data_IF_267728315382
#
_entry.id   IF_267728315382
#
_cell.length_a   1.000
_cell.length_b   1.000
_cell.length_c   1.000
_cell.angle_alpha   90.00
_cell.angle_beta   90.00
_cell.angle_gamma   90.00
#
_symmetry.space_group_name_H-M   'P 1'
#
loop_
_entity.id
_entity.type
_entity.pdbx_description
1 polymer ?
#
# COMPACT_ATOMS: atom_id res chain seq x y z
N UNK A 1 -4.46 17.03 -15.02
CA UNK A 1 -5.14 15.84 -13.49
C UNK A 1 -4.14 14.65 -13.52
N UNK A 2 -3.53 14.72 -12.68
CA UNK A 2 -2.96 13.39 -12.02
C UNK A 2 -3.50 12.12 -12.28
N UNK A 3 -3.31 10.87 -13.09
CA UNK A 3 -3.51 9.98 -12.90
C UNK A 3 -3.95 9.00 -11.83
N UNK A 4 -5.24 8.57 -11.08
CA UNK A 4 -5.33 7.88 -10.00
C UNK A 4 -4.68 6.36 -10.19
N UNK A 5 -3.50 6.42 -9.67
CA UNK A 5 -3.04 4.64 -9.93
C UNK A 5 -3.58 4.32 -8.43
N UNK A 6 -4.01 2.96 -8.49
CA UNK A 6 -4.54 1.89 -7.34
C UNK A 6 -3.13 2.10 -5.82
N UNK A 7 -3.86 1.32 -4.84
CA UNK A 7 -2.44 0.94 -4.13
C UNK A 7 -1.91 0.20 -4.54
N UNK A 8 -0.50 0.20 -3.68
CA UNK A 8 0.51 -0.87 -4.07
C UNK A 8 0.26 -2.41 -3.53
N UNK A 9 0.79 -3.48 -4.66
CA UNK A 9 0.21 -4.77 -4.36
C UNK A 9 1.31 -5.79 -4.62
N UNK A 10 1.86 -6.45 -3.19
CA UNK A 10 2.79 -7.51 -3.96
C UNK A 10 2.49 -8.18 -4.52
N UNK A 11 2.83 -9.08 -5.89
CA UNK A 11 2.77 -9.99 -6.46
C UNK A 11 3.97 -10.73 -6.32
N UNK A 12 3.63 -12.24 -6.91
CA UNK A 12 4.56 -12.84 -7.31
C UNK A 12 4.44 -13.37 -8.75
N UNK A 13 5.97 -13.62 -9.53
CA UNK A 13 5.93 -14.12 -10.60
C UNK A 13 7.15 -14.34 -10.99
N UNK A 14 6.59 -15.88 -11.44
CA UNK A 14 7.89 -16.91 -11.97
C UNK A 14 8.49 -16.76 -13.19
N UNK A 15 10.09 -16.44 -13.38
CA UNK A 15 10.88 -17.01 -14.41
C UNK A 15 10.83 -18.14 -14.91
N UNK A 16 10.38 -18.30 -15.95
CA UNK A 16 9.85 -19.56 -16.60
C UNK A 16 11.83 -20.13 -17.40
N UNK A 17 12.54 -19.19 -17.41
CA UNK A 17 14.03 -19.24 -18.10
C UNK A 17 15.54 -19.76 -16.87
N UNK A 18 15.12 -18.78 -15.48
CA UNK A 18 15.83 -19.39 -14.88
C UNK A 18 14.78 -20.18 -13.21
N UNK A 19 13.74 -20.07 -13.31
CA UNK A 19 13.41 -20.70 -12.79
C UNK A 19 13.14 -19.90 -10.79
N UNK A 20 13.09 -18.67 -10.90
CA UNK A 20 13.19 -17.52 -10.18
C UNK A 20 12.10 -16.78 -9.72
N UNK A 21 11.69 -17.05 -8.51
CA UNK A 21 10.00 -16.14 -8.57
C UNK A 21 10.74 -15.13 -7.83
N UNK A 22 10.22 -13.61 -8.80
CA UNK A 22 10.71 -12.25 -8.03
C UNK A 22 9.02 -11.97 -7.97
N UNK A 23 9.79 -10.96 -6.85
CA UNK A 23 8.36 -10.09 -6.34
C UNK A 23 8.56 -8.66 -7.03
N UNK A 24 6.91 -8.20 -7.15
CA UNK A 24 6.85 -6.96 -7.65
C UNK A 24 5.86 -6.58 -7.13
N UNK A 25 5.92 -5.22 -6.37
CA UNK A 25 5.39 -3.94 -6.48
C UNK A 25 4.30 -3.46 -7.45
N UNK A 26 3.01 -4.02 -8.24
CA UNK A 26 1.87 -4.11 -8.78
C UNK A 26 0.94 -2.52 -8.64
N UNK A 27 1.05 -1.72 -9.32
CA UNK A 27 -0.12 -0.70 -9.14
C UNK A 27 -0.72 -0.39 -10.52
N UNK A 28 -1.94 -0.44 -10.45
CA UNK A 28 -2.65 -0.67 -11.80
C UNK A 28 -3.22 0.83 -12.10
N UNK A 29 -3.58 1.05 -13.09
CA UNK A 29 -3.50 3.20 -13.59
C UNK A 29 -4.58 2.79 -15.14
N UNK A 30 -5.70 3.43 -15.68
CA UNK A 30 -6.41 3.86 -16.24
C UNK A 30 -5.58 4.54 -17.41
N UNK A 31 -4.88 4.00 -18.36
CA UNK A 31 -4.54 4.70 -19.74
C UNK A 31 -5.24 5.49 -20.50
N UNK A 32 -5.65 7.23 -20.57
CA UNK A 32 -6.82 7.45 -21.77
C UNK A 32 -6.07 7.04 -22.85
N UNK A 33 -5.01 7.56 -23.18
CA UNK A 33 -4.64 7.54 -24.89
C UNK A 33 -4.84 6.03 -25.21
N UNK A 34 -4.52 5.01 -24.45
CA UNK A 34 -4.75 3.40 -24.78
C UNK A 34 -5.84 2.99 -24.62
N UNK A 35 -7.18 3.68 -24.05
CA UNK A 35 -8.27 3.77 -23.47
C UNK A 35 -7.98 1.96 -23.02
N UNK A 36 -6.97 1.78 -22.13
CA UNK A 36 -7.38 0.35 -21.05
C UNK A 36 -6.54 0.57 -19.82
N UNK A 37 -6.91 -0.44 -18.73
CA UNK A 37 -5.95 -0.37 -17.44
C UNK A 37 -4.69 -0.99 -17.99
N UNK A 38 -3.84 -0.36 -17.05
CA UNK A 38 -2.52 -0.57 -17.69
C UNK A 38 -1.30 -1.12 -16.54
N UNK A 39 -0.50 -1.56 -16.20
CA UNK A 39 0.44 -2.01 -14.84
C UNK A 39 1.32 -1.13 -14.55
N UNK A 40 1.84 -0.53 -13.48
CA UNK A 40 3.48 -0.38 -13.15
C UNK A 40 3.89 -0.99 -12.59
N UNK A 41 4.86 -1.97 -12.44
CA UNK A 41 5.56 -2.63 -11.65
C UNK A 41 7.21 -2.25 -11.08
N UNK A 42 7.27 -2.57 -9.98
CA UNK A 42 8.54 -2.42 -9.68
C UNK A 42 8.90 -3.69 -8.92
N UNK A 43 10.54 -4.17 -9.18
CA UNK A 43 11.17 -5.12 -8.23
C UNK A 43 11.54 -5.02 -7.10
N UNK A 44 11.31 -5.71 -6.07
CA UNK A 44 11.02 -5.24 -4.86
C UNK A 44 12.02 -6.64 -4.32
N UNK A 45 11.99 -7.57 -4.77
CA UNK A 45 12.98 -9.10 -4.44
C UNK A 45 12.75 -10.28 -5.09
N UNK A 46 12.77 -11.06 -4.37
CA UNK A 46 12.55 -12.71 -5.10
C UNK A 46 11.87 -13.39 -3.63
N UNK A 47 11.30 -14.57 -4.04
CA UNK A 47 11.06 -15.71 -2.96
C UNK A 47 11.78 -16.69 -2.97
N UNK A 48 12.67 -17.19 -1.60
CA UNK A 48 13.31 -18.10 -0.91
C UNK A 48 12.94 -19.34 -1.96
N UNK A 49 13.46 -19.92 -2.74
CA UNK A 49 12.81 -21.38 -3.22
C UNK A 49 12.95 -22.47 -2.50
N UNK A 50 13.47 -22.42 -1.22
CA UNK A 50 13.06 -23.26 -0.23
C UNK A 50 12.25 -23.22 0.91
N UNK A 51 12.13 -21.66 1.14
CA UNK A 51 11.21 -21.43 2.59
C UNK A 51 10.26 -20.89 2.04
N UNK A 52 9.74 -20.25 1.09
CA UNK A 52 8.83 -19.62 0.47
C UNK A 52 8.89 -18.47 1.04
N UNK A 53 10.01 -17.84 1.87
CA UNK A 53 9.96 -16.34 2.38
C UNK A 53 10.09 -15.70 1.45
N UNK A 54 9.11 -14.07 1.79
CA UNK A 54 9.84 -12.73 0.83
C UNK A 54 11.13 -12.23 1.02
N UNK A 55 11.91 -12.64 0.26
CA UNK A 55 13.15 -11.30 0.53
C UNK A 55 13.70 -10.38 -0.83
N UNK A 56 13.14 -9.31 0.29
CA UNK A 56 13.21 -8.05 -0.62
C UNK A 56 14.49 -7.86 -0.35
N UNK A 57 14.83 -6.68 -1.25
CA UNK A 57 15.67 -5.69 -1.42
C UNK A 57 16.34 -4.77 -0.27
N UNK A 58 17.37 -4.23 -0.17
CA UNK A 58 17.92 -3.58 0.54
C UNK A 58 16.88 -1.78 0.90
N UNK A 59 16.70 -1.32 -0.25
CA UNK A 59 15.89 -0.37 -0.81
C UNK A 59 14.76 -0.67 0.02
N UNK A 60 13.74 -1.44 -0.51
CA UNK A 60 12.63 -2.06 -0.31
C UNK A 60 12.21 -2.06 1.45
N UNK A 61 13.54 -3.05 2.02
CA UNK A 61 13.44 -2.78 3.58
C UNK A 61 13.26 -1.59 4.02
N UNK A 62 14.30 -0.75 3.31
CA UNK A 62 14.49 1.05 4.17
C UNK A 62 13.26 1.24 3.91
N UNK A 63 12.09 1.41 2.99
CA UNK A 63 10.94 1.69 2.48
C UNK A 63 9.93 1.54 3.45
N UNK A 64 10.01 0.07 3.96
CA UNK A 64 9.21 -0.30 4.85
C UNK A 64 9.69 0.47 6.63
N UNK A 65 10.46 0.15 6.35
CA UNK A 65 11.07 0.80 7.98
C UNK A 65 10.44 2.39 8.26
N UNK A 66 10.41 3.27 7.31
CA UNK A 66 10.16 4.39 7.10
C UNK A 66 8.88 4.03 7.06
N UNK A 67 7.99 3.61 6.24
CA UNK A 67 6.35 3.31 6.55
C UNK A 67 5.96 3.25 8.08
N UNK A 68 6.75 2.08 8.84
CA UNK A 68 6.32 1.88 9.83
C UNK A 68 6.43 2.87 11.29
N UNK A 69 7.67 3.82 11.06
CA UNK A 69 7.80 4.86 11.71
C UNK A 69 6.69 5.83 11.44
N UNK A 70 6.81 5.93 10.51
CA UNK A 70 5.41 7.15 9.88
C UNK A 70 4.20 6.67 10.67
N UNK A 71 3.88 5.18 10.84
CA UNK A 71 2.65 5.10 11.19
C UNK A 71 2.65 4.67 12.70
N UNK A 72 3.55 4.70 13.39
CA UNK A 72 4.07 4.68 14.56
C UNK A 72 3.86 6.44 15.11
N UNK A 73 4.22 7.46 14.57
CA UNK A 73 4.25 8.83 14.68
C UNK A 73 2.88 9.06 14.74
N UNK A 74 1.80 8.51 13.24
CA UNK A 74 0.30 8.87 13.93
C UNK A 74 -0.26 8.15 14.83
N UNK A 75 0.00 6.78 15.02
CA UNK A 75 -0.63 6.30 15.88
C UNK A 75 -0.05 6.87 17.57
N UNK A 76 0.97 7.82 18.03
CA UNK A 76 1.26 8.44 19.08
C UNK A 76 0.48 9.59 18.97
N UNK A 77 0.09 10.27 17.71
CA UNK A 77 -0.86 11.36 17.79
C UNK A 77 -2.05 11.08 18.77
N UNK A 78 -2.42 11.30 20.08
CA UNK A 78 -3.56 10.93 20.68
C UNK A 78 -4.75 11.68 19.93
N UNK A 79 -6.16 10.55 19.93
CA UNK A 79 -6.84 10.90 18.89
C UNK A 79 -7.46 11.58 20.04
N UNK A 80 -7.54 12.53 20.53
CA UNK A 80 -8.56 13.49 21.59
C UNK A 80 -10.02 14.28 20.62
N UNK A 81 -9.66 14.38 19.42
CA UNK A 81 -10.46 14.80 18.69
C UNK A 81 -11.47 14.32 17.81
N UNK A 82 -11.94 12.96 18.46
CA UNK A 82 -12.97 12.37 18.21
C UNK A 82 -14.16 12.56 18.68
N UNK A 83 -13.72 12.75 20.17
CA UNK A 83 -14.98 12.53 21.10
C UNK A 83 -15.50 14.00 21.09
N UNK A 84 -14.96 15.33 20.86
CA UNK A 84 -15.73 16.03 20.45
C UNK A 84 -16.22 16.21 19.34
N UNK A 85 -16.44 15.47 18.04
CA UNK A 85 -17.10 15.50 16.37
C UNK A 85 -17.99 14.90 16.86
N UNK A 86 -17.87 13.33 17.61
CA UNK A 86 -19.31 12.50 17.65
C UNK A 86 -19.68 12.79 18.56
N UNK A 87 -19.46 13.80 19.62
CA UNK A 87 -20.49 14.10 20.73
C UNK A 87 -21.43 15.48 20.31
N UNK A 88 -20.75 15.92 19.25
CA UNK A 88 -21.35 17.47 18.29
C UNK A 88 -22.59 16.98 17.69
N UNK A 89 -22.24 15.88 17.10
CA UNK A 89 -23.28 15.04 16.19
C UNK A 89 -24.21 14.06 16.63
N UNK A 90 -23.95 13.31 17.89
CA UNK A 90 -24.91 13.00 18.68
C UNK A 90 -26.38 14.01 19.68
N UNK A 91 -25.77 15.38 19.92
CA UNK A 91 -26.70 16.69 20.24
C UNK A 91 -27.51 16.95 19.36
N UNK A 92 -26.49 17.10 17.73
CA UNK A 92 -27.35 17.43 16.91
C UNK A 92 -28.30 16.49 16.35
N UNK A 93 -28.09 15.15 16.45
CA UNK A 93 -29.10 14.15 16.06
C UNK A 93 -30.21 13.95 17.00
N UNK A 94 -30.01 14.67 18.05
CA UNK A 94 -30.90 14.66 19.46
C UNK A 94 -31.59 15.80 19.59
N UNK A 95 -31.25 16.73 18.95
CA UNK A 95 -31.90 18.06 18.77
C UNK A 95 -32.77 18.03 17.32
N UNK A 96 -32.35 17.42 16.50
CA UNK A 96 -33.32 17.13 15.31
C UNK A 96 -34.89 16.03 15.07
N UNK A 97 -34.98 15.16 16.61
CA UNK A 97 -35.60 14.18 16.88
C UNK A 97 -36.96 15.08 17.69
#
# INVERSE_FOLDING_TARGET
MLAKVSSPKIIEILNKKNQVTYLYEDQHYWDPEKKQTRHKRRCIGKLDPFTGQHLYNSRYREELSRQQLQQQNESAIPKFRLYAFERLQQILENELA
#
